data_IF_844300466025
#
_entry.id   IF_844300466025
#
_cell.length_a   1.000
_cell.length_b   1.000
_cell.length_c   1.000
_cell.angle_alpha   90.00
_cell.angle_beta   90.00
_cell.angle_gamma   90.00
#
_symmetry.space_group_name_H-M   'P 1'
#
loop_
_entity.id
_entity.type
_entity.pdbx_description
1 polymer ?
#
# COMPACT_ATOMS: atom_id res chain seq x y z
N UNK A 1 22.64 88.28 -44.23
CA UNK A 1 21.46 87.84 -43.91
C UNK A 1 21.79 86.16 -43.29
N UNK A 2 21.39 86.52 -41.70
CA UNK A 2 21.02 84.89 -41.02
C UNK A 2 19.96 84.39 -41.61
N UNK A 3 19.64 82.74 -41.38
CA UNK A 3 18.39 82.39 -41.51
C UNK A 3 17.85 82.22 -40.20
N UNK A 4 16.17 82.23 -40.21
CA UNK A 4 14.98 82.03 -39.52
C UNK A 4 15.49 80.88 -38.63
N UNK A 5 15.46 80.26 -37.35
CA UNK A 5 15.04 79.23 -36.64
C UNK A 5 13.81 78.94 -36.16
N UNK A 6 13.32 77.79 -36.69
CA UNK A 6 11.74 77.16 -36.79
C UNK A 6 11.85 76.30 -35.56
N UNK A 7 11.60 76.25 -34.36
CA UNK A 7 11.30 75.43 -32.98
C UNK A 7 10.13 74.22 -33.24
N UNK A 8 10.31 72.85 -33.88
CA UNK A 8 9.55 71.89 -33.99
C UNK A 8 9.45 71.50 -32.39
N UNK A 9 8.20 71.62 -31.73
CA UNK A 9 7.47 71.07 -30.25
C UNK A 9 7.57 69.69 -30.34
N UNK A 10 8.59 69.12 -29.96
CA UNK A 10 8.84 67.15 -29.43
C UNK A 10 6.94 67.01 -28.46
N UNK A 11 6.49 65.73 -29.35
CA UNK A 11 5.39 65.87 -28.61
C UNK A 11 5.53 64.62 -27.57
N UNK A 12 5.58 64.38 -26.29
CA UNK A 12 5.11 63.49 -25.11
C UNK A 12 4.81 62.24 -25.19
N UNK A 13 5.88 61.33 -24.78
CA UNK A 13 6.32 59.93 -24.82
C UNK A 13 5.31 59.02 -23.57
N UNK A 14 3.83 58.87 -24.73
CA UNK A 14 3.27 58.07 -23.53
C UNK A 14 3.23 56.48 -24.01
N UNK A 15 3.82 56.03 -24.73
CA UNK A 15 4.59 54.35 -25.15
C UNK A 15 5.02 53.57 -23.81
N UNK A 16 5.69 53.98 -23.09
CA UNK A 16 6.62 53.64 -22.30
C UNK A 16 5.72 52.60 -21.14
N UNK A 17 4.46 53.52 -20.35
CA UNK A 17 4.37 53.63 -19.31
C UNK A 17 2.65 52.43 -19.59
N UNK A 18 2.25 52.05 -20.86
CA UNK A 18 1.55 50.94 -21.17
C UNK A 18 2.48 49.44 -21.46
N UNK A 19 3.83 49.55 -22.13
CA UNK A 19 5.06 48.19 -21.69
C UNK A 19 4.73 48.36 -20.27
N UNK A 20 4.96 48.71 -19.30
CA UNK A 20 5.37 48.66 -17.64
C UNK A 20 4.04 47.82 -17.35
N UNK A 21 2.91 48.24 -17.52
CA UNK A 21 1.85 47.83 -17.11
C UNK A 21 1.44 46.41 -17.64
N UNK A 22 1.88 46.05 -19.00
CA UNK A 22 1.51 44.76 -19.47
C UNK A 22 2.26 43.30 -19.32
N UNK A 23 3.69 44.39 -19.01
CA UNK A 23 5.05 43.48 -18.46
C UNK A 23 4.49 42.85 -17.06
N UNK A 24 4.07 44.43 -16.19
CA UNK A 24 3.24 43.87 -14.46
C UNK A 24 1.97 42.82 -14.45
N UNK A 25 1.53 42.78 -16.01
CA UNK A 25 0.59 41.90 -15.98
C UNK A 25 0.58 40.57 -16.11
N UNK A 26 1.70 40.49 -17.28
CA UNK A 26 1.95 39.15 -18.00
C UNK A 26 2.78 38.41 -16.38
N UNK A 27 2.99 39.30 -15.53
CA UNK A 27 4.30 38.32 -14.35
C UNK A 27 2.99 38.05 -13.43
N UNK A 28 1.95 38.54 -13.07
CA UNK A 28 1.03 38.70 -11.91
C UNK A 28 0.40 37.22 -12.55
N UNK A 29 -0.07 37.21 -13.88
CA UNK A 29 -0.90 35.87 -14.56
C UNK A 29 -0.05 34.69 -14.09
N UNK A 30 1.33 34.78 -14.99
CA UNK A 30 2.37 33.80 -14.63
C UNK A 30 2.62 33.42 -13.14
N UNK A 31 2.81 33.83 -12.01
CA UNK A 31 2.29 33.61 -11.13
C UNK A 31 1.69 32.84 -10.75
N UNK A 32 0.16 33.28 -10.51
CA UNK A 32 -1.15 33.08 -10.75
C UNK A 32 -1.23 31.45 -11.21
N UNK A 33 -0.84 31.17 -12.71
CA UNK A 33 -0.64 30.05 -13.22
C UNK A 33 0.09 28.43 -12.26
N UNK A 34 1.30 29.23 -12.26
CA UNK A 34 2.32 28.61 -11.84
C UNK A 34 2.15 28.44 -10.34
N UNK A 35 1.61 29.53 -9.52
CA UNK A 35 0.81 28.80 -7.93
C UNK A 35 -0.61 27.83 -8.21
N UNK A 36 -1.29 28.32 -9.32
CA UNK A 36 -2.25 26.96 -9.78
C UNK A 36 -2.04 25.68 -9.93
N UNK A 37 -0.95 25.94 -10.81
CA UNK A 37 -0.17 24.50 -11.15
C UNK A 37 0.47 23.60 -9.69
N UNK A 38 1.31 24.08 -8.39
CA UNK A 38 2.06 23.72 -7.39
C UNK A 38 1.05 23.49 -6.61
N UNK A 39 -0.14 24.16 -6.61
CA UNK A 39 -1.50 23.52 -5.89
C UNK A 39 -2.44 22.65 -6.44
N UNK A 40 -2.78 22.55 -7.46
CA UNK A 40 -3.34 21.18 -8.31
C UNK A 40 -2.18 20.24 -8.04
N UNK A 41 -0.91 20.32 -8.41
CA UNK A 41 0.23 19.22 -7.96
C UNK A 41 0.25 18.79 -6.40
N UNK A 42 0.24 19.66 -5.63
CA UNK A 42 -0.23 19.47 -4.24
C UNK A 42 -1.36 18.77 -3.96
N UNK A 43 -2.04 18.73 -4.36
CA UNK A 43 -3.83 18.29 -3.94
C UNK A 43 -3.89 17.02 -5.23
N UNK A 44 -3.46 16.77 -6.08
CA UNK A 44 -3.70 15.87 -7.08
C UNK A 44 -2.42 14.49 -6.85
N UNK A 45 -1.21 15.01 -6.06
CA UNK A 45 -0.14 13.91 -5.66
C UNK A 45 -1.06 13.64 -4.51
N UNK A 46 -1.07 12.34 -4.77
CA UNK A 46 -1.67 11.63 -3.16
C UNK A 46 -0.51 11.80 -1.82
N UNK A 47 -0.92 12.47 -0.71
CA UNK A 47 0.09 12.88 0.14
C UNK A 47 0.15 10.81 0.46
N UNK A 48 1.37 10.74 0.52
CA UNK A 48 1.83 9.60 1.09
C UNK A 48 2.20 9.46 2.85
N UNK A 49 0.89 9.98 3.59
CA UNK A 49 0.72 9.67 4.81
C UNK A 49 -0.41 9.77 5.38
N UNK A 50 -0.86 8.52 4.71
CA UNK A 50 -1.99 7.78 5.41
C UNK A 50 -1.03 6.42 6.01
N UNK A 51 -1.79 6.02 7.26
CA UNK A 51 -1.47 4.26 7.64
C UNK A 51 -1.23 3.59 6.89
N UNK A 52 0.22 3.07 6.52
CA UNK A 52 0.51 2.00 5.29
C UNK A 52 -0.81 0.79 5.74
N UNK A 53 -1.62 0.06 4.85
CA UNK A 53 -2.58 -0.63 5.25
C UNK A 53 -1.95 -2.29 5.13
N UNK A 54 -2.30 -3.36 5.74
CA UNK A 54 -1.98 -4.58 5.74
C UNK A 54 -3.14 -5.27 5.71
N UNK A 55 -3.22 -6.06 5.36
CA UNK A 55 -4.29 -7.61 5.54
C UNK A 55 -4.17 -8.47 6.11
N UNK A 56 -5.04 -9.32 6.59
CA UNK A 56 -4.85 -10.80 7.05
C UNK A 56 -5.78 -11.45 6.60
N UNK A 57 -5.91 -11.95 5.60
CA UNK A 57 -7.17 -13.20 4.68
C UNK A 57 -7.31 -14.40 5.53
N UNK A 58 -7.98 -14.69 6.17
CA UNK A 58 -7.91 -16.20 7.20
C UNK A 58 -9.41 -17.00 6.59
N UNK A 59 -9.24 -17.49 5.18
CA UNK A 59 -9.88 -18.60 4.69
C UNK A 59 -10.06 -19.94 5.67
N UNK A 60 -8.89 -19.49 6.31
CA UNK A 60 -9.23 -21.19 6.99
C UNK A 60 -10.17 -20.98 8.08
N UNK A 61 -10.48 -20.07 8.92
CA UNK A 61 -11.48 -19.46 9.93
C UNK A 61 -13.13 -19.92 9.65
N UNK A 62 -13.20 -20.71 8.37
CA UNK A 62 -14.56 -21.26 8.05
C UNK A 62 -14.70 -22.52 8.64
N UNK A 63 -13.68 -22.83 8.74
CA UNK A 63 -13.64 -24.20 9.89
C UNK A 63 -13.32 -24.20 11.09
N UNK A 64 -14.15 -24.32 12.23
CA UNK A 64 -14.11 -23.81 13.67
C UNK A 64 -13.00 -24.92 13.98
N UNK A 65 -12.44 -25.88 13.67
CA UNK A 65 -11.58 -26.52 13.71
C UNK A 65 -9.83 -25.72 13.50
N UNK A 66 -9.93 -25.48 12.57
CA UNK A 66 -8.66 -24.49 12.02
C UNK A 66 -8.65 -23.29 12.42
N UNK A 67 -9.55 -22.81 13.27
CA UNK A 67 -10.00 -20.85 14.05
C UNK A 67 -8.94 -20.99 14.73
N UNK A 68 -7.38 -20.12 14.67
CA UNK A 68 -6.76 -19.84 15.46
C UNK A 68 -6.42 -18.15 15.85
N UNK A 69 -7.39 -17.95 16.59
CA UNK A 69 -7.33 -16.60 17.52
C UNK A 69 -6.40 -15.71 18.02
N UNK A 70 -5.43 -16.70 18.47
CA UNK A 70 -4.05 -16.53 19.07
C UNK A 70 -3.36 -15.91 18.07
N UNK A 71 -3.10 -16.28 17.06
CA UNK A 71 -2.45 -16.04 15.73
C UNK A 71 -3.33 -14.77 15.17
N UNK A 72 -3.91 -14.97 15.47
CA UNK A 72 -4.64 -13.73 14.34
C UNK A 72 -4.42 -12.05 15.42
N UNK A 73 -4.57 -12.19 16.73
CA UNK A 73 -4.35 -11.24 17.67
C UNK A 73 -2.70 -10.86 17.71
N UNK A 74 -1.89 -12.12 17.70
CA UNK A 74 -0.46 -11.65 17.46
C UNK A 74 -0.27 -10.87 16.13
N UNK A 75 -0.55 -11.42 14.89
CA UNK A 75 -0.37 -11.18 13.62
C UNK A 75 -0.57 -9.89 13.45
N UNK A 76 -2.16 -9.37 13.91
CA UNK A 76 -2.71 -8.11 14.00
C UNK A 76 -1.79 -6.76 14.89
N UNK A 77 -1.28 -7.39 16.42
CA UNK A 77 -0.84 -6.45 17.15
C UNK A 77 0.69 -6.47 16.45
N UNK A 78 1.14 -7.57 16.22
CA UNK A 78 2.75 -6.94 15.33
C UNK A 78 2.64 -6.19 14.39
N UNK A 79 1.92 -6.36 13.36
CA UNK A 79 1.49 -5.62 12.20
C UNK A 79 1.05 -4.00 12.63
N UNK A 80 0.52 -3.99 13.77
CA UNK A 80 0.08 -2.52 13.99
C UNK A 80 1.38 -2.27 15.02
N UNK A 81 1.85 -2.80 15.59
CA UNK A 81 2.96 -2.09 16.39
C UNK A 81 4.21 -1.42 15.45
N UNK A 82 4.32 -1.86 13.94
CA UNK A 82 5.13 -1.22 13.27
C UNK A 82 4.54 -0.40 12.30
N UNK A 83 3.13 0.22 12.44
CA UNK A 83 2.70 1.35 11.75
C UNK A 83 1.84 1.45 10.57
N UNK A 84 1.69 -0.13 10.74
CA UNK A 84 0.00 -0.46 9.48
C UNK A 84 -0.79 -0.30 9.84
N UNK A 85 -2.28 -0.53 9.38
CA UNK A 85 -3.33 -0.70 9.53
C UNK A 85 -3.76 -2.14 9.14
N UNK A 86 -4.10 -2.94 10.23
CA UNK A 86 -4.40 -4.21 9.99
C UNK A 86 -5.61 -4.50 10.16
N UNK A 87 -6.28 -4.97 8.57
CA UNK A 87 -6.97 -5.25 8.46
C UNK A 87 -7.90 -6.35 8.41
N UNK A 88 -8.55 -7.39 9.39
CA UNK A 88 -8.84 -8.46 8.96
C UNK A 88 -9.87 -9.00 8.13
N UNK A 89 -10.00 -10.01 7.57
CA UNK A 89 -11.05 -10.93 6.80
C UNK A 89 -11.23 -12.08 6.92
N UNK A 90 -12.65 -12.29 8.01
CA UNK A 90 -13.04 -13.81 7.63
C UNK A 90 -13.60 -14.21 7.24
N UNK A 91 -13.16 -15.51 7.23
CA UNK A 91 -13.47 -16.85 6.40
C UNK A 91 -14.30 -16.84 5.27
N UNK A 92 -15.82 -16.53 6.30
CA UNK A 92 -17.24 -16.27 5.75
C UNK A 92 -16.84 -15.32 4.24
N UNK A 93 -16.48 -14.19 4.40
CA UNK A 93 -15.72 -13.27 3.42
C UNK A 93 -14.58 -13.61 2.03
N UNK A 94 -14.01 -14.49 2.50
CA UNK A 94 -12.68 -14.67 1.29
C UNK A 94 -13.50 -15.45 0.12
N UNK A 95 -14.57 -14.70 -0.55
CA UNK A 95 -15.16 -15.33 -2.11
C UNK A 95 -14.67 -15.20 -3.14
N UNK A 96 -14.78 -15.63 -4.32
CA UNK A 96 -13.89 -15.23 -5.44
C UNK A 96 -14.71 -14.06 -5.73
N UNK A 97 -15.50 -13.09 -5.48
CA UNK A 97 -15.46 -12.05 -5.56
C UNK A 97 -14.57 -11.25 -4.62
N UNK A 98 -14.54 -11.56 -3.32
CA UNK A 98 -13.65 -11.04 -2.64
C UNK A 98 -11.95 -11.21 -3.20
N UNK A 99 -11.65 -11.97 -3.62
CA UNK A 99 -10.57 -11.96 -4.44
C UNK A 99 -10.29 -11.33 -5.62
N UNK A 100 -11.49 -11.04 -6.62
CA UNK A 100 -11.77 -10.58 -7.67
C UNK A 100 -10.85 -8.72 -7.11
N UNK A 101 -11.68 -8.64 -6.42
CA UNK A 101 -11.36 -7.13 -5.38
C UNK A 101 -10.27 -7.27 -4.21
N UNK A 102 -9.45 -8.19 -4.67
CA UNK A 102 -8.35 -8.25 -3.48
C UNK A 102 -7.02 -7.05 -3.80
N UNK A 103 -6.67 -6.57 -4.92
CA UNK A 103 -5.62 -6.14 -4.99
C UNK A 103 -6.08 -4.58 -4.61
N UNK A 104 -7.33 -4.56 -5.16
CA UNK A 104 -7.89 -3.19 -5.10
C UNK A 104 -7.78 -2.30 -3.89
N UNK A 105 -7.28 -3.27 -2.20
CA UNK A 105 -7.59 -2.93 -1.20
C UNK A 105 -5.99 -2.79 -1.26
N UNK A 106 -5.11 -2.81 -1.25
CA UNK A 106 -4.05 -1.48 -1.62
C UNK A 106 -3.16 -1.46 0.25
N UNK A 107 -3.07 -3.32 0.19
CA UNK A 107 -2.17 -3.47 1.46
C UNK A 107 -1.19 -3.53 1.20
N UNK A 108 0.12 -2.95 1.82
CA UNK A 108 1.68 -3.07 1.35
C UNK A 108 1.70 -4.74 2.25
N UNK A 109 1.15 -5.01 3.00
CA UNK A 109 2.02 -6.35 3.33
C UNK A 109 0.22 -7.54 3.02
N UNK A 110 0.63 -8.41 3.26
CA UNK A 110 -0.76 -9.39 2.91
C UNK A 110 -0.45 -10.84 3.14
N UNK A 111 -1.36 -11.24 4.17
CA UNK A 111 -0.85 -12.65 4.92
C UNK A 111 -2.09 -13.52 4.40
N UNK A 112 -1.83 -14.02 3.56
CA UNK A 112 -3.29 -15.05 3.33
C UNK A 112 -2.82 -16.55 3.84
N UNK A 113 -3.98 -16.48 5.09
CA UNK A 113 -3.82 -17.40 5.95
C UNK A 113 -4.95 -18.43 5.06
N UNK A 114 -4.78 -19.25 3.76
CA UNK A 114 -5.56 -20.06 3.28
C UNK A 114 -5.35 -21.04 2.89
N UNK A 115 -6.08 -22.33 2.45
CA UNK A 115 -6.01 -23.54 1.75
C UNK A 115 -5.49 -23.21 0.46
N UNK A 116 -4.29 -23.80 0.28
CA UNK A 116 -3.69 -24.25 -1.62
C UNK A 116 -3.50 -25.56 -1.86
N UNK A 117 -3.37 -25.53 -2.96
CA UNK A 117 -3.26 -26.92 -3.59
C UNK A 117 -2.59 -27.05 -4.88
N UNK A 118 -1.90 -27.84 -5.00
CA UNK A 118 -1.36 -28.32 -6.72
C UNK A 118 -3.04 -28.57 -7.32
N UNK A 119 -2.98 -27.98 -8.45
CA UNK A 119 -4.12 -28.56 -9.56
C UNK A 119 -4.12 -30.04 -9.83
N UNK A 120 -5.10 -30.60 -10.05
CA UNK A 120 -4.49 -32.11 -10.93
C UNK A 120 -3.84 -32.37 -12.21
N UNK A 121 -3.55 -31.13 -13.06
CA UNK A 121 -2.70 -31.29 -13.92
C UNK A 121 -1.11 -30.88 -13.14
N UNK A 122 -0.99 -30.77 -11.81
CA UNK A 122 0.12 -30.22 -11.42
C UNK A 122 0.93 -28.91 -11.98
N UNK A 123 0.17 -28.34 -12.52
CA UNK A 123 0.94 -27.22 -13.55
C UNK A 123 0.78 -26.13 -12.58
N UNK A 124 0.18 -25.70 -11.96
CA UNK A 124 -0.49 -24.71 -10.91
C UNK A 124 -0.84 -24.98 -9.42
N UNK A 125 -0.42 -23.81 -8.84
CA UNK A 125 -1.12 -24.02 -6.97
C UNK A 125 -2.32 -22.77 -7.27
N UNK A 126 -3.46 -23.54 -6.92
CA UNK A 126 -4.99 -22.70 -7.10
C UNK A 126 -5.03 -22.19 -5.56
N UNK A 127 -5.54 -21.36 -4.55
CA UNK A 127 -5.61 -20.42 -3.51
C UNK A 127 -7.29 -21.10 -3.21
N UNK A 128 -7.81 -21.82 -2.50
CA UNK A 128 -9.30 -22.06 -1.77
C UNK A 128 -9.83 -20.62 -1.67
N UNK A 129 -10.79 -20.92 -1.90
CA UNK A 129 -11.87 -19.63 -1.58
C UNK A 129 -12.56 -20.51 -0.71
N UNK A 130 -13.78 -19.50 0.30
CA UNK A 130 -14.42 -19.77 1.33
C UNK A 130 -16.45 -20.36 0.16
N UNK A 131 -15.98 -20.15 -0.69
CA UNK A 131 -17.38 -20.80 -1.54
C UNK A 131 -17.48 -22.05 -1.63
N UNK A 132 -18.88 -22.67 -1.29
CA UNK A 132 -19.12 -24.11 -1.68
C UNK A 132 -19.19 -24.17 -3.17
N UNK A 133 -18.68 -25.63 -3.27
CA UNK A 133 -18.61 -25.42 -5.08
C UNK A 133 -19.96 -26.44 -5.45
N UNK A 134 -20.67 -25.12 -6.64
CA UNK A 134 -21.55 -25.73 -6.65
C UNK A 134 -21.79 -25.88 -8.44
N UNK A 135 -22.06 -27.22 -8.87
CA UNK A 135 -21.84 -27.76 -10.37
C UNK A 135 -22.65 -26.83 -10.74
N UNK A 136 -24.16 -26.19 -10.63
CA UNK A 136 -24.58 -25.51 -11.31
C UNK A 136 -24.02 -24.07 -11.05
N UNK A 137 -23.69 -23.36 -9.82
CA UNK A 137 -22.82 -22.25 -10.94
C UNK A 137 -22.13 -22.40 -11.16
N UNK A 138 -21.17 -23.23 -11.31
CA UNK A 138 -20.15 -23.52 -12.45
C UNK A 138 -20.49 -23.66 -13.81
N UNK A 139 -21.47 -24.23 -14.29
CA UNK A 139 -22.30 -24.45 -15.99
C UNK A 139 -22.88 -22.99 -16.19
N UNK A 140 -23.48 -22.23 -14.70
CA UNK A 140 -23.79 -20.93 -15.39
C UNK A 140 -23.05 -19.76 -15.20
N UNK A 141 -23.27 -19.23 -13.77
CA UNK A 141 -22.72 -17.80 -13.58
C UNK A 141 -21.26 -18.09 -13.68
N UNK A 142 -20.49 -19.33 -13.60
CA UNK A 142 -19.21 -18.78 -13.67
C UNK A 142 -18.59 -19.79 -14.77
N UNK A 143 -19.21 -20.03 -15.60
CA UNK A 143 -19.46 -21.01 -17.10
C UNK A 143 -17.83 -20.31 -18.07
N UNK A 144 -17.60 -18.94 -17.92
CA UNK A 144 -16.57 -18.42 -18.28
C UNK A 144 -15.03 -18.63 -17.56
N UNK A 145 -15.51 -18.36 -16.09
CA UNK A 145 -13.96 -18.77 -15.25
C UNK A 145 -13.91 -20.14 -15.33
N UNK A 146 -14.63 -21.35 -15.31
CA UNK A 146 -14.41 -22.57 -15.54
C UNK A 146 -13.29 -22.72 -16.66
N UNK A 147 -14.09 -22.84 -17.97
CA UNK A 147 -13.64 -23.38 -19.86
C UNK A 147 -12.36 -21.92 -19.80
N UNK A 148 -11.36 -20.74 -18.72
CA UNK A 148 -10.93 -20.32 -19.35
C UNK A 148 -9.68 -20.40 -17.92
N UNK A 149 -9.96 -21.64 -16.97
CA UNK A 149 -9.00 -22.07 -16.30
C UNK A 149 -8.81 -20.90 -15.17
N UNK A 150 -9.79 -19.70 -15.26
CA UNK A 150 -9.46 -19.09 -13.67
C UNK A 150 -10.16 -20.07 -12.58
N UNK A 151 -11.03 -20.58 -12.18
CA UNK A 151 -11.15 -21.23 -10.79
C UNK A 151 -11.50 -22.74 -11.11
N UNK A 152 -11.37 -23.13 -10.19
CA UNK A 152 -11.28 -25.09 -10.50
C UNK A 152 -12.21 -25.83 -8.82
N UNK A 153 -12.36 -26.50 -9.18
CA UNK A 153 -12.87 -27.65 -8.27
C UNK A 153 -11.84 -27.91 -6.91
N UNK A 154 -11.67 -27.38 -6.02
CA UNK A 154 -10.83 -27.75 -4.75
C UNK A 154 -11.85 -28.65 -3.76
N UNK A 155 -11.29 -29.49 -3.05
CA UNK A 155 -11.51 -30.75 -2.17
C UNK A 155 -10.50 -30.72 -0.73
N UNK A 156 -11.24 -30.53 0.27
CA UNK A 156 -11.03 -30.02 1.11
C UNK A 156 -10.93 -31.47 2.17
N UNK A 157 -9.98 -32.43 2.01
CA UNK A 157 -10.10 -33.64 2.86
C UNK A 157 -10.67 -33.49 4.33
N UNK A 158 -10.48 -32.64 4.85
CA UNK A 158 -10.96 -32.64 6.49
C UNK A 158 -12.34 -32.92 6.54
N UNK A 159 -13.25 -32.61 5.82
CA UNK A 159 -14.58 -32.85 5.97
C UNK A 159 -15.38 -33.65 4.54
N UNK A 160 -16.41 -34.51 5.63
CA UNK A 160 -16.99 -35.82 4.72
C UNK A 160 -17.46 -34.91 3.39
N UNK A 161 -17.99 -35.95 2.67
CA UNK A 161 -18.75 -35.54 1.46
C UNK A 161 -20.27 -35.62 1.60
N UNK A 162 -20.88 -34.67 1.70
CA UNK A 162 -20.67 -33.86 0.13
C UNK A 162 -20.38 -32.10 0.48
N UNK A 163 -19.81 -31.85 2.04
CA UNK A 163 -19.63 -30.42 2.34
C UNK A 163 -18.12 -30.12 2.03
N UNK A 164 -17.13 -31.04 1.35
CA UNK A 164 -15.86 -31.34 1.83
C UNK A 164 -15.41 -30.20 0.17
N UNK A 165 -15.84 -29.73 -0.75
CA UNK A 165 -15.96 -28.72 -2.01
C UNK A 165 -15.89 -27.64 -2.19
N UNK A 166 -14.96 -27.17 -2.45
CA UNK A 166 -14.98 -25.05 -2.34
C UNK A 166 -14.52 -24.64 -4.17
N UNK A 167 -14.85 -23.60 -4.34
CA UNK A 167 -14.14 -23.48 -5.34
C UNK A 167 -12.36 -22.31 -4.88
N UNK A 168 -11.68 -22.77 -5.98
CA UNK A 168 -10.71 -22.13 -5.64
C UNK A 168 -9.96 -21.56 -7.09
N UNK A 169 -9.35 -20.21 -6.64
CA UNK A 169 -8.71 -19.50 -7.76
C UNK A 169 -7.32 -19.54 -8.49
N UNK A 170 -7.13 -19.92 -9.23
CA UNK A 170 -6.01 -20.05 -10.31
C UNK A 170 -5.47 -18.95 -10.61
N UNK A 171 -3.91 -19.28 -11.56
CA UNK A 171 -3.10 -18.07 -11.91
C UNK A 171 -3.41 -17.11 -12.56
N UNK A 172 -4.60 -17.84 -13.89
CA UNK A 172 -5.01 -16.90 -15.14
C UNK A 172 -6.41 -16.16 -14.36
N UNK A 173 -6.96 -16.39 -12.93
CA UNK A 173 -7.77 -15.55 -12.19
C UNK A 173 -6.98 -14.03 -11.93
N UNK A 174 -5.54 -14.18 -11.25
CA UNK A 174 -4.92 -13.39 -10.45
C UNK A 174 -4.81 -12.24 -12.04
N UNK A 175 -4.21 -12.51 -12.96
CA UNK A 175 -4.16 -11.98 -14.83
C UNK A 175 -5.27 -11.31 -15.03
N UNK A 176 -6.52 -12.03 -15.22
CA UNK A 176 -7.05 -11.80 -16.25
C UNK A 176 -8.32 -11.31 -15.27
N UNK A 177 -8.94 -11.78 -14.04
CA UNK A 177 -10.04 -11.35 -13.92
C UNK A 177 -10.09 -10.54 -12.49
N UNK A 178 -8.72 -10.70 -11.60
CA UNK A 178 -8.51 -9.88 -10.47
C UNK A 178 -8.44 -7.77 -10.73
N UNK A 179 -9.02 -7.10 -10.06
CA UNK A 179 -9.10 -5.62 -9.99
C UNK A 179 -8.21 -5.35 -9.51
N UNK A 180 -7.44 -4.54 -10.37
CA UNK A 180 -6.49 -3.30 -9.65
C UNK A 180 -4.65 -3.63 -9.62
N UNK A 181 -4.20 -3.10 -8.92
CA UNK A 181 -2.82 -3.74 -8.39
C UNK A 181 -2.63 -3.91 -7.31
N UNK A 182 -1.40 -5.02 -6.84
CA UNK A 182 -1.30 -4.69 -5.53
C UNK A 182 -0.14 -3.93 -5.17
N UNK A 183 0.31 -2.46 -5.74
CA UNK A 183 1.02 -1.66 -5.37
C UNK A 183 2.30 -2.12 -4.31
N UNK A 184 3.15 -2.98 -4.85
CA UNK A 184 4.43 -2.98 -4.39
C UNK A 184 4.09 -4.06 -3.14
N UNK A 185 3.26 -4.72 -3.09
CA UNK A 185 3.02 -5.46 -1.49
C UNK A 185 3.98 -6.91 -1.43
N UNK A 186 4.39 -6.78 0.10
CA UNK A 186 4.42 -8.27 0.13
C UNK A 186 3.64 -9.21 0.51
N UNK A 187 3.54 -10.12 -0.34
CA UNK A 187 2.71 -11.02 0.00
C UNK A 187 3.00 -12.66 1.11
N UNK A 188 2.11 -12.98 1.75
CA UNK A 188 2.57 -14.19 2.15
C UNK A 188 1.71 -15.30 2.03
N UNK A 189 2.05 -16.76 1.67
CA UNK A 189 1.02 -17.32 1.27
C UNK A 189 1.21 -18.38 2.01
N UNK A 190 0.57 -18.93 2.87
CA UNK A 190 0.30 -19.61 4.23
C UNK A 190 0.30 -21.31 4.44
N UNK A 191 -0.67 -21.44 2.88
CA UNK A 191 -0.90 -22.63 2.39
C UNK A 191 0.31 -24.22 1.74
N UNK A 192 -0.16 -24.47 1.96
CA UNK A 192 0.65 -25.87 1.39
C UNK A 192 1.25 -25.91 0.26
N UNK A 193 2.41 -26.05 0.05
CA UNK A 193 2.88 -26.19 -1.11
C UNK A 193 2.86 -24.60 -2.34
N UNK A 194 2.63 -23.64 -1.62
CA UNK A 194 2.40 -22.48 -2.22
C UNK A 194 3.40 -21.28 -2.82
N UNK A 195 4.76 -21.65 -3.10
CA UNK A 195 5.72 -22.10 -3.85
C UNK A 195 6.09 -22.74 -4.55
N UNK A 196 5.49 -24.33 -4.50
CA UNK A 196 6.30 -25.54 -5.64
C UNK A 196 6.13 -25.25 -6.68
N UNK A 197 5.18 -24.58 -7.04
CA UNK A 197 5.39 -23.79 -8.38
C UNK A 197 5.04 -22.48 -8.45
N UNK A 198 5.68 -21.78 -9.50
CA UNK A 198 6.41 -20.31 -9.48
C UNK A 198 5.01 -19.70 -9.57
N UNK A 199 4.04 -20.40 -10.77
CA UNK A 199 2.82 -19.61 -11.92
C UNK A 199 1.71 -18.97 -10.83
N UNK A 200 1.82 -19.06 -10.13
CA UNK A 200 0.60 -17.98 -8.77
C UNK A 200 1.70 -17.29 -8.24
N UNK A 201 2.55 -17.23 -7.90
CA UNK A 201 3.36 -16.13 -7.32
C UNK A 201 3.67 -15.20 -8.77
N UNK A 202 4.34 -15.40 -9.93
CA UNK A 202 4.38 -14.84 -10.94
C UNK A 202 3.41 -14.17 -11.59
N UNK A 203 2.34 -15.00 -11.09
CA UNK A 203 0.65 -13.88 -11.36
C UNK A 203 0.39 -12.73 -10.66
N UNK A 204 0.80 -13.58 -9.44
CA UNK A 204 0.71 -11.85 -8.32
C UNK A 204 1.57 -10.57 -8.60
N UNK A 205 2.83 -11.13 -8.88
CA UNK A 205 4.28 -10.17 -9.05
C UNK A 205 3.57 -9.57 -10.27
N UNK A 206 3.61 -10.23 -11.76
CA UNK A 206 2.72 -9.52 -12.60
C UNK A 206 1.66 -8.62 -12.62
N UNK A 207 0.87 -9.04 -11.13
CA UNK A 207 0.03 -8.04 -10.99
C UNK A 207 0.34 -7.38 -10.24
N UNK A 208 1.46 -7.02 -9.57
CA UNK A 208 1.67 -5.82 -8.68
C UNK A 208 2.45 -5.86 -7.55
N UNK A 209 2.79 -7.69 -6.96
CA UNK A 209 3.15 -7.46 -5.88
C UNK A 209 4.59 -7.66 -5.97
N UNK A 210 5.41 -6.74 -4.82
CA UNK A 210 7.02 -6.70 -4.85
C UNK A 210 7.46 -8.27 -4.67
N UNK A 211 6.95 -9.14 -3.37
CA UNK A 211 7.41 -10.11 -3.32
C UNK A 211 6.16 -11.20 -2.89
N UNK A 212 6.69 -12.25 -3.24
CA UNK A 212 5.56 -13.71 -2.74
C UNK A 212 6.03 -14.35 -1.83
N UNK A 213 6.43 -14.84 -0.96
CA UNK A 213 6.47 -15.55 0.23
C UNK A 213 5.74 -16.60 0.59
N UNK A 214 6.08 -18.32 0.40
CA UNK A 214 5.36 -19.28 0.10
C UNK A 214 6.22 -20.64 0.95
N UNK A 215 5.46 -21.53 0.95
CA UNK A 215 6.15 -22.81 1.25
C UNK A 215 6.70 -24.04 -0.14
N UNK A 216 7.68 -24.33 -0.11
CA UNK A 216 7.65 -25.08 -1.11
C UNK A 216 7.38 -27.04 -1.00
N UNK A 217 6.32 -27.50 0.38
CA UNK A 217 5.83 -28.49 0.47
C UNK A 217 5.00 -28.05 1.03
N UNK A 218 3.60 -29.24 1.79
CA UNK A 218 2.84 -29.37 2.64
C UNK A 218 4.02 -28.97 4.26
N UNK A 219 2.67 -28.43 4.63
CA UNK A 219 3.22 -27.55 6.13
C UNK A 219 1.84 -27.65 7.03
N UNK A 220 2.09 -28.24 8.46
CA UNK A 220 1.45 -28.41 9.21
C UNK A 220 0.97 -26.97 9.91
N UNK A 221 -0.59 -26.69 10.05
CA UNK A 221 -1.35 -25.82 10.25
C UNK A 221 -0.44 -24.49 11.60
N UNK A 222 -0.11 -25.26 12.77
CA UNK A 222 0.55 -25.05 14.10
C UNK A 222 2.01 -24.22 13.59
N UNK A 223 2.74 -25.28 12.31
CA UNK A 223 4.34 -24.18 11.85
C UNK A 223 4.08 -23.42 10.87
N UNK A 224 3.32 -23.62 10.44
CA UNK A 224 2.80 -22.50 9.49
C UNK A 224 2.43 -20.96 9.80
N UNK A 225 1.80 -21.50 11.00
CA UNK A 225 1.26 -19.83 11.83
C UNK A 225 2.23 -19.47 12.36
N UNK A 226 2.83 -19.97 13.47
CA UNK A 226 4.30 -19.84 13.88
C UNK A 226 5.15 -19.51 13.52
N UNK A 227 5.74 -20.04 12.23
CA UNK A 227 6.61 -19.27 10.74
C UNK A 227 6.12 -17.95 10.57
N UNK A 228 5.40 -17.97 10.00
CA UNK A 228 4.69 -16.18 9.78
C UNK A 228 4.38 -15.65 10.32
N UNK A 229 4.26 -15.39 12.01
CA UNK A 229 4.70 -14.74 13.27
C UNK A 229 6.27 -14.50 13.33
N UNK A 230 7.19 -15.55 12.88
CA UNK A 230 8.63 -15.55 13.13
C UNK A 230 8.80 -14.29 12.02
N UNK A 231 8.68 -14.40 11.17
CA UNK A 231 8.83 -14.06 9.35
C UNK A 231 8.97 -12.43 9.37
N UNK A 232 7.29 -12.15 10.03
CA UNK A 232 6.96 -11.29 10.44
C UNK A 232 7.97 -10.14 11.47
N UNK A 233 7.93 -11.09 12.36
CA UNK A 233 8.77 -10.33 13.20
C UNK A 233 10.45 -9.66 12.95
N UNK A 234 11.13 -10.56 12.14
CA UNK A 234 12.01 -10.45 10.99
C UNK A 234 11.83 -9.05 10.18
N UNK A 235 10.87 -9.31 9.27
CA UNK A 235 10.83 -8.35 8.22
C UNK A 235 10.13 -7.00 8.90
N UNK A 236 9.62 -6.85 10.08
CA UNK A 236 9.18 -5.11 10.84
C UNK A 236 9.55 -5.10 11.31
N UNK A 237 10.67 -5.74 12.08
CA UNK A 237 11.41 -5.29 13.09
C UNK A 237 12.26 -3.70 12.88
N UNK A 238 12.44 -3.41 14.13
CA UNK A 238 13.24 -1.61 14.42
C UNK A 238 14.17 -1.30 12.95
N UNK A 239 14.87 -2.55 12.81
CA UNK A 239 16.26 -2.79 12.22
C UNK A 239 15.97 -3.70 10.86
N UNK A 240 14.92 -3.51 10.40
CA UNK A 240 14.27 -4.80 9.42
C UNK A 240 15.48 -5.48 8.54
N UNK A 241 15.27 -6.57 8.78
CA UNK A 241 15.83 -8.10 7.91
C UNK A 241 15.87 -8.17 6.45
N UNK A 242 16.33 -8.15 5.49
CA UNK A 242 16.21 -8.59 4.29
C UNK A 242 15.14 -9.48 3.86
N UNK A 243 14.48 -9.46 2.88
CA UNK A 243 13.23 -10.82 2.48
C UNK A 243 14.26 -12.23 2.96
N UNK A 244 15.81 -12.18 1.84
CA UNK A 244 16.30 -13.78 1.76
C UNK A 244 16.56 -14.08 3.78
N UNK A 245 17.02 -12.92 4.28
CA UNK A 245 17.67 -13.01 5.81
C UNK A 245 16.56 -13.49 6.89
N UNK A 246 15.61 -12.66 6.40
CA UNK A 246 14.26 -13.21 7.48
C UNK A 246 13.92 -15.04 6.78
N UNK A 247 13.96 -14.93 5.31
CA UNK A 247 13.53 -16.24 5.21
C UNK A 247 14.58 -17.21 5.59
N UNK A 248 15.94 -16.99 5.40
CA UNK A 248 16.62 -17.91 6.15
C UNK A 248 16.74 -18.22 7.83
N UNK A 249 16.44 -17.06 8.54
CA UNK A 249 16.31 -17.21 9.68
C UNK A 249 15.23 -17.88 10.03
N UNK A 250 14.29 -18.10 9.44
CA UNK A 250 13.08 -19.30 9.65
C UNK A 250 13.07 -20.84 9.56
N UNK A 251 13.92 -20.59 8.42
CA UNK A 251 14.17 -22.05 7.50
C UNK A 251 15.72 -22.36 8.28
N UNK A 252 15.89 -22.19 10.00
CA UNK A 252 17.22 -22.67 10.51
C UNK A 252 16.65 -23.94 11.52
N UNK A 253 15.74 -24.02 11.38
CA UNK A 253 14.65 -25.69 11.74
C UNK A 253 14.46 -26.49 10.88
N UNK A 254 14.15 -27.49 11.12
CA UNK A 254 13.51 -28.40 10.62
C UNK A 254 11.81 -28.43 10.68
N UNK A 255 11.36 -27.77 9.34
CA UNK A 255 9.63 -27.43 9.54
C UNK A 255 8.74 -29.13 9.19
N UNK A 256 7.70 -29.15 9.24
CA UNK A 256 6.70 -29.80 8.80
C UNK A 256 6.88 -30.82 7.67
N UNK A 257 6.59 -31.84 7.79
CA UNK A 257 7.20 -32.53 5.92
C UNK A 257 8.20 -32.29 5.10
N UNK A 258 9.26 -31.87 6.43
CA UNK A 258 10.92 -30.66 5.45
C UNK A 258 10.16 -29.88 4.41
N UNK A 259 9.27 -29.27 4.55
CA UNK A 259 9.36 -27.89 3.65
C UNK A 259 9.64 -26.85 4.30
N UNK A 260 9.98 -25.91 3.49
CA UNK A 260 10.82 -24.82 3.29
C UNK A 260 10.25 -23.55 3.28
N UNK A 261 10.41 -22.32 3.82
CA UNK A 261 9.97 -21.24 3.19
C UNK A 261 11.35 -20.29 2.37
N UNK A 262 10.21 -20.26 1.02
CA UNK A 262 10.67 -19.45 0.00
C UNK A 262 10.15 -18.06 -0.69
N UNK A 263 10.96 -17.74 -1.75
CA UNK A 263 10.43 -16.65 -1.89
C UNK A 263 10.78 -16.33 -3.62
N UNK A 264 9.71 -15.64 -4.11
CA UNK A 264 9.43 -14.99 -5.52
C UNK A 264 9.48 -13.64 -5.83
N UNK A 265 10.16 -13.11 -5.91
CA UNK A 265 11.09 -13.69 -7.80
C UNK A 265 12.26 -13.77 -6.94
N UNK A 266 13.22 -14.51 -7.86
CA UNK A 266 14.89 -14.93 -7.68
C UNK A 266 15.95 -13.82 -7.97
N UNK A 267 15.02 -12.50 -7.82
CA UNK A 267 16.83 -11.50 -8.35
C UNK A 267 16.97 -10.88 -6.93
N UNK A 268 18.50 -10.21 -7.30
CA UNK A 268 19.14 -9.55 -6.33
C UNK A 268 18.15 -8.25 -5.80
N UNK A 269 17.05 -7.87 -6.39
CA UNK A 269 16.52 -7.09 -5.47
C UNK A 269 15.58 -7.59 -4.68
N UNK A 270 14.73 -8.49 -4.64
CA UNK A 270 14.06 -8.97 -4.10
C UNK A 270 15.10 -9.43 -2.81
N UNK A 271 15.83 -9.80 -2.65
CA UNK A 271 17.27 -10.56 -1.93
C UNK A 271 17.12 -9.76 -0.70
N UNK A 272 17.28 -8.45 -1.46
CA UNK A 272 17.97 -7.24 -0.35
C UNK A 272 17.02 -6.67 -0.15
N UNK A 273 15.19 -6.23 -0.90
CA UNK A 273 14.42 -6.03 -0.68
C UNK A 273 14.10 -5.85 1.12
N UNK A 274 14.04 -4.84 1.81
CA UNK A 274 13.02 -4.65 3.24
C UNK A 274 12.26 -4.09 3.18
N UNK A 275 10.97 -4.22 3.90
CA UNK A 275 9.64 -4.12 4.54
C UNK A 275 9.92 -2.54 4.53
N UNK A 276 9.01 -1.68 4.23
CA UNK A 276 8.87 -0.11 4.50
C UNK A 276 8.40 0.18 5.72
N UNK A 277 8.87 0.96 6.45
CA UNK A 277 8.08 1.38 8.08
C UNK A 277 7.14 1.85 7.57
N UNK A 278 5.94 1.70 8.27
CA UNK A 278 4.75 1.92 8.53
C UNK A 278 4.52 3.24 9.35
N UNK A 279 3.71 4.20 8.80
CA UNK A 279 3.52 5.88 9.42
C UNK A 279 2.67 5.64 10.51
N UNK A 280 3.14 5.67 11.62
CA UNK A 280 1.93 5.82 12.68
C UNK A 280 1.74 7.76 13.20
N UNK A 281 0.82 7.89 12.34
CA UNK A 281 0.44 9.26 12.92
C UNK A 281 -0.53 9.38 13.95
N UNK A 282 -0.67 8.43 14.30
CA UNK A 282 -1.06 8.53 15.99
C UNK A 282 -0.81 8.97 17.17
N UNK A 283 0.95 8.48 16.73
CA UNK A 283 1.72 9.07 17.93
C UNK A 283 2.38 10.24 18.02
N UNK A 284 2.27 10.41 16.53
CA UNK A 284 2.92 11.80 16.47
C UNK A 284 2.21 13.37 16.52
N UNK A 285 0.72 13.05 16.72
CA UNK A 285 -0.14 14.35 17.28
C UNK A 285 -0.18 14.52 18.87
N UNK A 286 0.39 13.63 19.58
CA UNK A 286 0.67 13.78 20.77
C UNK A 286 1.89 14.52 22.07
N UNK A 287 3.02 14.72 20.60
CA UNK A 287 4.41 15.71 20.85
C UNK A 287 4.82 17.03 19.89
N UNK A 288 3.65 17.49 19.18
CA UNK A 288 4.30 18.60 18.68
C UNK A 288 3.25 19.77 18.62
N UNK A 289 3.48 20.34 19.68
CA UNK A 289 2.34 21.59 19.73
C UNK A 289 2.39 22.17 18.15
N UNK A 290 1.57 22.70 17.87
CA UNK A 290 0.75 23.55 16.59
C UNK A 290 1.78 24.62 16.66
N UNK A 291 2.67 24.74 15.41
CA UNK A 291 3.51 26.00 15.04
C UNK A 291 2.48 26.49 13.96
N UNK A 292 1.13 27.05 15.07
CA UNK A 292 0.30 28.30 14.22
C UNK A 292 0.24 29.61 15.08
N UNK A 293 1.12 29.84 16.26
CA UNK A 293 1.28 31.10 17.17
C UNK A 293 2.84 32.24 16.87
N UNK A 294 3.48 31.52 15.82
CA UNK A 294 4.30 32.63 15.75
C UNK A 294 4.46 33.52 14.32
N UNK A 295 3.28 33.66 13.78
CA UNK A 295 2.76 35.06 12.63
C UNK A 295 1.97 36.07 13.82
N UNK A 296 1.52 35.88 14.60
CA UNK A 296 1.53 37.26 15.43
C UNK A 296 2.37 38.54 16.51
N UNK A 297 3.39 37.73 16.65
CA UNK A 297 4.30 38.10 17.25
C UNK A 297 5.26 39.13 16.46
N UNK A 298 5.29 38.70 15.50
CA UNK A 298 6.07 39.88 14.35
C UNK A 298 5.36 40.94 13.78
N UNK A 299 4.07 41.19 14.14
CA UNK A 299 3.37 41.99 13.82
C UNK A 299 3.06 42.85 15.18
N UNK A 300 3.21 42.33 16.00
CA UNK A 300 3.25 43.14 17.70
C UNK A 300 4.84 44.24 17.86
N UNK A 301 5.62 43.57 17.25
CA UNK A 301 7.13 44.12 17.78
C UNK A 301 7.32 45.53 16.43
N UNK A 302 6.59 45.56 15.32
CA UNK A 302 7.17 46.87 14.48
C UNK A 302 6.08 47.70 14.51
N UNK A 303 4.67 48.05 15.54
CA UNK A 303 4.39 48.67 16.13
C UNK A 303 4.30 49.41 17.25
N UNK A 304 5.51 49.10 18.33
CA UNK A 304 5.85 49.49 19.34
C UNK A 304 7.25 50.67 18.99
N UNK A 305 8.00 50.26 18.10
CA UNK A 305 8.85 51.47 17.64
C UNK A 305 8.24 52.83 17.24
N UNK A 306 7.18 52.98 17.02
CA UNK A 306 6.80 54.06 16.00
C UNK A 306 5.64 55.35 17.60
N UNK A 307 5.35 54.48 18.74
CA UNK A 307 4.65 55.17 19.62
C UNK A 307 5.97 55.66 20.50
N UNK A 308 7.36 55.05 20.79
CA UNK A 308 8.35 55.70 21.43
C UNK A 308 9.33 56.92 21.14
N UNK A 309 9.01 57.17 19.84
CA UNK A 309 9.74 58.25 19.46
C UNK A 309 9.06 59.60 19.27
N UNK A 310 8.14 59.49 19.74
CA UNK A 310 6.76 60.72 19.75
C UNK A 310 6.89 61.13 21.21
N UNK A 311 6.91 60.41 22.46
CA UNK A 311 7.17 60.87 23.54
C UNK A 311 8.32 60.97 24.18
N UNK A 312 9.69 61.58 23.49
CA UNK A 312 11.03 62.07 23.78
C UNK A 312 10.95 63.12 23.46
N UNK A 313 9.68 63.57 22.20
CA UNK A 313 10.10 64.89 22.22
C UNK A 313 9.25 66.56 22.89
N UNK A 314 8.01 65.65 23.69
CA UNK A 314 7.50 66.45 24.31
C UNK A 314 7.82 66.90 25.81
N UNK A 315 8.98 65.91 26.24
CA UNK A 315 9.01 66.53 27.44
C UNK A 315 10.63 66.77 27.55
N UNK A 316 10.80 67.88 26.71
CA UNK A 316 11.84 68.39 26.61
C UNK A 316 11.84 69.84 26.41
N UNK A 317 10.58 70.49 26.14
CA UNK A 317 10.86 71.45 26.32
C UNK A 317 8.73 72.16 26.93
N UNK A 318 8.93 71.84 28.58
CA UNK A 318 8.00 72.35 29.37
C UNK A 318 8.06 71.68 30.63
#
# INVERSE_FOLDING_TARGET
MPPKWTTTKKKPEKAKDNLNKKLLYTILLSTLLCLAFLLSYYFLVPRSGGSLEAAIVDQLSIEANLVNNAFVEECTSLINAHGFDAKYYEGETVTIDFYRNLPSKSSKILVLRAHSSLRGDTTSVDLFTSEPFSQTRAENAYYEYVIKDHISKAVFDVRPPPNNTYFAIGPSFVTDVMQGEFDDSLIILMGCVSLNQTTMAEALVNKGARVVIGWTKKVDLSDTDASTLQLLNYLLAENPYTVRSAVDKVNNRVHSYNSTLDFYPKDHETEIYKVPKGSNLSSTLSSKSTPILLLTDLACWKHNERLAICLDLAARYS
#
